data_IF_969418536480
#
_entry.id   IF_969418536480
#
_cell.length_a   1.000
_cell.length_b   1.000
_cell.length_c   1.000
_cell.angle_alpha   90.00
_cell.angle_beta   90.00
_cell.angle_gamma   90.00
#
_symmetry.space_group_name_H-M   'P 1'
#
loop_
_entity.id
_entity.type
_entity.pdbx_description
1 polymer ?
#
# COMPACT_ATOMS: atom_id res chain seq x y z
N UNK A 1 0.48 8.67 5.82
CA UNK A 1 1.32 7.57 6.31
C UNK A 1 1.52 6.70 6.08
N UNK A 2 1.22 6.16 5.10
CA UNK A 2 1.16 4.79 4.54
C UNK A 2 2.32 4.56 3.88
N UNK A 3 3.31 3.36 4.08
CA UNK A 3 4.79 3.34 3.09
C UNK A 3 4.49 2.69 2.17
N UNK A 4 4.87 2.87 0.86
CA UNK A 4 4.46 2.29 -0.26
C UNK A 4 4.93 0.76 -0.44
N UNK A 5 5.35 0.27 0.07
CA UNK A 5 5.51 -1.56 0.39
C UNK A 5 4.44 -1.98 1.09
N UNK A 6 3.71 -1.11 1.87
CA UNK A 6 2.48 -1.71 2.51
C UNK A 6 1.42 -1.94 1.99
N UNK A 7 1.61 -1.20 0.54
CA UNK A 7 0.16 -1.56 -0.56
C UNK A 7 0.89 -2.77 -1.43
N UNK A 8 2.07 -2.96 -1.76
CA UNK A 8 2.51 -3.77 -2.61
C UNK A 8 2.25 -4.94 -2.01
N UNK A 9 2.93 -4.96 -0.90
CA UNK A 9 2.70 -6.22 0.28
C UNK A 9 1.07 -6.93 -0.21
N UNK A 10 0.10 -5.77 0.17
CA UNK A 10 -1.40 -5.67 0.42
C UNK A 10 -1.71 -6.53 -0.81
N UNK A 11 -1.32 -5.83 -2.09
CA UNK A 11 -1.56 -6.09 -3.25
C UNK A 11 -1.23 -7.80 -3.82
N UNK A 12 0.22 -8.12 -3.45
CA UNK A 12 0.40 -9.72 -3.48
C UNK A 12 -0.47 -10.55 -2.44
N UNK A 13 -0.94 -10.24 -0.92
CA UNK A 13 -1.58 -10.89 -0.20
C UNK A 13 -2.79 -11.13 -1.01
N UNK A 14 -3.11 -10.32 -1.49
CA UNK A 14 -4.83 -10.43 -2.00
C UNK A 14 -4.89 -11.44 -3.00
N UNK A 15 -3.99 -11.21 -3.96
CA UNK A 15 -3.81 -11.62 -5.43
C UNK A 15 -3.52 -13.42 -5.01
N UNK A 16 -2.43 -14.12 -3.66
CA UNK A 16 -2.32 -15.41 -2.91
C UNK A 16 -3.64 -16.04 -2.20
N UNK A 17 -4.11 -15.04 -1.10
CA UNK A 17 -5.33 -15.45 -0.82
C UNK A 17 -6.73 -15.61 -1.57
N UNK A 18 -6.32 -14.78 -2.54
CA UNK A 18 -7.49 -15.60 -3.79
C UNK A 18 -7.34 -16.19 -4.98
N UNK A 19 -6.48 -16.84 -4.77
CA UNK A 19 -5.74 -17.08 -6.30
C UNK A 19 -5.95 -16.35 -7.42
N UNK A 20 -5.79 -15.51 -7.95
CA UNK A 20 -6.38 -14.44 -8.59
C UNK A 20 -5.87 -13.10 -9.21
N UNK A 21 -4.49 -13.41 -10.08
CA UNK A 21 -3.68 -12.21 -10.45
C UNK A 21 -4.24 -11.26 -10.82
N UNK A 22 -5.34 -10.84 -10.65
CA UNK A 22 -5.63 -9.18 -10.75
C UNK A 22 -5.76 -8.89 -10.01
N UNK A 23 -5.06 -7.07 -10.37
CA UNK A 23 -4.91 -6.18 -8.97
C UNK A 23 -5.90 -5.98 -7.80
N UNK A 24 -5.16 -5.90 -6.69
CA UNK A 24 -5.97 -6.13 -5.22
C UNK A 24 -6.43 -7.89 -5.16
N UNK A 25 -6.47 -8.89 -5.85
CA UNK A 25 -7.01 -9.42 -5.59
C UNK A 25 -8.11 -10.28 -7.15
N UNK A 26 -8.62 -9.13 -7.33
CA UNK A 26 -9.82 -8.56 -7.97
C UNK A 26 -10.68 -7.86 -7.00
N UNK A 27 -10.40 -7.21 -5.51
CA UNK A 27 -11.27 -6.63 -5.13
C UNK A 27 -11.24 -5.20 -5.70
N UNK A 28 -12.40 -4.58 -4.96
CA UNK A 28 -12.38 -3.08 -4.69
C UNK A 28 -11.72 -2.63 -3.51
N UNK A 29 -10.97 -1.58 -3.35
CA UNK A 29 -10.05 -1.30 -2.05
C UNK A 29 -10.35 0.07 -2.23
N UNK A 30 -10.80 0.92 -0.80
CA UNK A 30 -11.03 2.43 -0.74
C UNK A 30 -10.16 2.99 0.32
N UNK A 31 -9.05 3.30 -0.38
CA UNK A 31 -7.93 4.41 -0.05
C UNK A 31 -8.84 5.81 0.69
N UNK A 32 -8.56 6.03 2.39
CA UNK A 32 -9.00 7.37 2.17
C UNK A 32 -7.56 7.88 3.94
N UNK A 33 -6.92 8.98 3.52
CA UNK A 33 -6.42 9.47 4.08
C UNK A 33 -5.85 11.17 4.04
N UNK A 34 -5.73 11.62 4.72
CA UNK A 34 -5.36 13.42 4.56
C UNK A 34 -4.01 13.26 3.87
N UNK A 35 -3.85 13.89 2.63
CA UNK A 35 -2.10 13.52 1.91
C UNK A 35 -2.06 14.82 2.50
N UNK A 36 -2.23 15.95 3.17
CA UNK A 36 -1.83 17.68 3.62
C UNK A 36 -1.05 17.16 5.16
N UNK A 37 -1.35 15.89 5.46
CA UNK A 37 -0.82 15.44 7.15
C UNK A 37 0.72 14.88 6.45
N UNK A 38 1.31 14.80 7.68
CA UNK A 38 2.54 14.39 7.77
C UNK A 38 3.21 13.46 6.34
N UNK A 39 3.84 13.38 5.82
CA UNK A 39 4.74 12.06 4.89
C UNK A 39 4.75 10.85 6.15
N UNK A 40 4.39 9.44 5.29
CA UNK A 40 5.14 8.56 5.85
C UNK A 40 6.67 8.74 6.40
N UNK A 41 7.16 7.90 7.35
CA UNK A 41 8.34 8.06 8.23
C UNK A 41 9.03 6.66 7.79
N UNK A 42 10.31 7.40 6.74
CA UNK A 42 10.89 6.60 6.27
C UNK A 42 12.49 6.83 7.36
N UNK A 43 12.73 5.95 8.03
CA UNK A 43 13.67 5.57 8.78
C UNK A 43 15.10 5.50 7.98
N UNK A 44 15.97 5.96 8.23
CA UNK A 44 17.15 6.21 7.85
C UNK A 44 17.09 6.85 6.29
N UNK A 45 16.05 7.68 5.87
CA UNK A 45 15.76 8.13 4.84
C UNK A 45 16.95 9.23 4.51
N UNK A 46 17.17 9.67 3.17
CA UNK A 46 18.45 10.45 2.84
C UNK A 46 17.15 12.18 3.21
N UNK A 47 17.70 12.87 3.49
CA UNK A 47 17.22 14.65 3.95
C UNK A 47 17.32 14.73 2.43
N UNK A 48 16.62 15.13 1.48
CA UNK A 48 16.01 15.43 0.16
C UNK A 48 16.34 17.28 0.75
#
# INVERSE_FOLDING_TARGET
MAHRYALETLNHTLQDLRNNGKNMGGVVVLIAGDFRQTLPVIPKGTMA
#
